data_IF_751866389873
#
_entry.id   IF_751866389873
#
_cell.length_a   1.000
_cell.length_b   1.000
_cell.length_c   1.000
_cell.angle_alpha   90.00
_cell.angle_beta   90.00
_cell.angle_gamma   90.00
#
_symmetry.space_group_name_H-M   'P 1'
#
loop_
_entity.id
_entity.type
_entity.pdbx_description
1 polymer ?
#
# COMPACT_ATOMS: atom_id res chain seq x y z
N UNK A 1 7.49 27.08 -25.40
CA UNK A 1 6.55 26.61 -25.36
C UNK A 1 6.27 25.86 -24.37
N UNK A 2 5.37 26.83 -23.28
CA UNK A 2 4.89 26.23 -22.33
C UNK A 2 3.50 25.72 -22.40
N UNK A 3 3.49 24.24 -21.77
CA UNK A 3 2.16 23.52 -22.07
C UNK A 3 1.29 24.02 -20.51
N UNK A 4 0.44 24.80 -21.00
CA UNK A 4 -0.17 24.72 -19.67
C UNK A 4 -1.39 23.73 -19.91
N UNK A 5 -1.06 22.57 -18.51
CA UNK A 5 -1.79 21.88 -17.95
C UNK A 5 -3.07 22.27 -17.88
N UNK A 6 -3.81 22.27 -18.08
CA UNK A 6 -5.44 22.36 -18.06
C UNK A 6 -5.71 21.73 -16.36
N UNK A 7 -6.40 22.31 -15.28
CA UNK A 7 -6.28 22.18 -13.93
C UNK A 7 -7.76 21.43 -14.11
N UNK A 8 -6.96 19.88 -14.15
CA UNK A 8 -8.77 18.80 -14.37
C UNK A 8 -9.49 18.93 -13.24
N UNK A 9 -10.41 20.26 -13.39
CA UNK A 9 -11.53 20.18 -12.30
C UNK A 9 -12.90 19.15 -12.21
N UNK A 10 -12.65 18.30 -11.20
CA UNK A 10 -13.67 17.05 -11.15
C UNK A 10 -14.85 17.46 -9.99
N UNK A 11 -15.90 17.12 -10.88
CA UNK A 11 -17.20 16.62 -10.45
C UNK A 11 -17.37 16.48 -8.54
N UNK A 12 -17.70 16.90 -7.72
CA UNK A 12 -18.28 16.25 -6.71
C UNK A 12 -18.56 15.09 -6.28
N UNK A 13 -18.34 13.76 -5.73
CA UNK A 13 -18.55 12.59 -5.68
C UNK A 13 -18.70 12.06 -4.58
N UNK A 14 -20.01 11.70 -3.92
CA UNK A 14 -20.54 11.32 -2.94
C UNK A 14 -19.40 9.87 -2.83
N UNK A 15 -19.28 9.11 -2.86
CA UNK A 15 -18.68 7.79 -3.44
C UNK A 15 -16.99 8.15 -3.15
N UNK A 16 -16.32 9.39 -4.02
CA UNK A 16 -14.95 9.63 -4.24
C UNK A 16 -14.79 9.92 -2.40
N UNK A 17 -15.71 10.86 -1.75
CA UNK A 17 -15.46 11.58 -0.20
C UNK A 17 -15.48 9.82 0.33
N UNK A 18 -16.13 8.79 0.13
CA UNK A 18 -16.22 7.91 1.34
C UNK A 18 -14.85 7.39 1.04
N UNK A 19 -14.45 6.68 -0.40
CA UNK A 19 -13.18 6.35 -0.59
C UNK A 19 -11.83 7.10 0.08
N UNK A 20 -11.82 8.23 -0.19
CA UNK A 20 -10.97 8.91 0.84
C UNK A 20 -11.09 8.83 2.29
N UNK A 21 -12.22 9.33 2.97
CA UNK A 21 -12.69 8.85 4.14
C UNK A 21 -12.03 7.47 4.85
N UNK A 22 -12.35 6.37 3.94
CA UNK A 22 -12.14 5.30 4.28
C UNK A 22 -10.56 5.19 4.51
N UNK A 23 -9.81 5.41 3.16
CA UNK A 23 -8.53 5.25 3.18
C UNK A 23 -7.73 6.46 4.28
N UNK A 24 -8.13 7.68 4.91
CA UNK A 24 -7.98 8.35 5.67
C UNK A 24 -7.91 7.65 7.12
N UNK A 25 -8.81 6.88 7.23
CA UNK A 25 -9.67 5.85 8.48
C UNK A 25 -8.40 4.53 9.09
N UNK A 26 -7.81 4.36 8.10
CA UNK A 26 -7.15 3.22 8.32
C UNK A 26 -5.53 3.28 8.46
N UNK A 27 -5.22 2.35 8.82
CA UNK A 27 -3.25 2.00 8.90
C UNK A 27 -2.85 0.65 8.31
N UNK A 28 -4.14 0.33 7.59
CA UNK A 28 -3.64 -0.79 6.83
C UNK A 28 -4.05 -0.26 5.16
N UNK A 29 -2.44 -0.97 4.25
CA UNK A 29 -2.46 -0.44 2.95
C UNK A 29 -3.96 -1.49 2.19
N UNK A 30 -5.27 -0.60 2.11
CA UNK A 30 -5.79 -1.63 1.19
C UNK A 30 -5.90 -1.71 -0.22
N UNK A 31 -6.17 -2.76 -0.63
CA UNK A 31 -6.45 -2.47 -1.96
C UNK A 31 -7.58 -2.46 -2.67
N UNK A 32 -7.80 -2.45 -3.86
CA UNK A 32 -9.60 -1.70 -4.52
C UNK A 32 -10.33 -2.58 -4.46
N UNK A 33 -9.73 -4.24 -4.40
CA UNK A 33 -10.86 -4.83 -3.67
C UNK A 33 -11.25 -4.88 -2.51
N UNK A 34 -10.33 -4.87 -1.34
CA UNK A 34 -11.06 -4.33 -0.10
C UNK A 34 -11.62 -3.20 0.53
N UNK A 35 -11.45 -2.02 -0.70
CA UNK A 35 -12.59 -0.78 -0.68
C UNK A 35 -13.29 -0.76 -1.42
N UNK A 36 -13.45 -1.65 -1.81
CA UNK A 36 -14.74 -2.24 -2.93
C UNK A 36 -15.88 -3.14 -2.09
N UNK A 37 -15.06 -4.26 -1.52
CA UNK A 37 -16.30 -4.79 -0.20
C UNK A 37 -16.61 -4.18 0.86
N UNK A 38 -15.45 -3.29 1.44
CA UNK A 38 -16.51 -2.48 2.88
C UNK A 38 -17.34 -1.21 1.82
N UNK A 39 -17.30 -0.71 1.00
CA UNK A 39 -18.23 0.26 0.49
C UNK A 39 -19.41 -0.28 -0.24
N UNK A 40 -19.47 -1.40 -0.81
CA UNK A 40 -20.14 -1.93 -1.56
C UNK A 40 -21.86 -2.02 -0.61
N UNK A 41 -21.87 -2.19 0.69
CA UNK A 41 -22.75 -1.69 1.79
C UNK A 41 -23.52 -0.82 1.57
N UNK A 42 -22.89 0.18 1.72
CA UNK A 42 -23.37 1.93 1.53
C UNK A 42 -23.56 1.80 -0.04
N UNK A 43 -22.63 1.61 -0.92
CA UNK A 43 -23.57 1.57 -2.13
C UNK A 43 -23.35 0.93 -3.06
N UNK A 44 -24.90 -0.13 -3.12
CA UNK A 44 -25.26 -1.24 -4.02
C UNK A 44 -25.06 -0.93 -5.24
N UNK A 45 -25.05 0.07 -5.88
CA UNK A 45 -24.78 0.48 -7.04
C UNK A 45 -23.15 0.34 -7.47
N UNK A 46 -22.04 0.52 -6.55
CA UNK A 46 -21.06 0.38 -6.81
C UNK A 46 -20.53 -1.01 -6.92
N UNK A 47 -19.22 -0.35 -8.31
CA UNK A 47 -18.52 -1.79 -9.28
C UNK A 47 -17.13 -1.27 -8.96
N UNK A 48 -16.40 -2.52 -8.76
CA UNK A 48 -15.04 -2.16 -9.63
C UNK A 48 -14.24 -1.42 -10.06
N UNK A 49 -14.82 -1.22 -11.36
CA UNK A 49 -14.36 0.13 -12.34
C UNK A 49 -14.87 1.36 -11.80
N UNK A 50 -15.46 1.75 -11.34
CA UNK A 50 -15.62 2.97 -10.54
C UNK A 50 -15.45 2.98 -9.61
N UNK A 51 -14.68 2.30 -8.47
CA UNK A 51 -13.32 1.96 -7.29
C UNK A 51 -12.51 2.77 -8.15
N UNK A 52 -12.01 2.07 -9.24
CA UNK A 52 -10.10 2.55 -10.01
C UNK A 52 -10.45 3.74 -10.46
N UNK A 53 -11.56 4.15 -11.06
CA UNK A 53 -11.95 5.88 -11.79
C UNK A 53 -11.92 6.74 -10.62
N UNK A 54 -12.30 6.09 -9.40
CA UNK A 54 -12.38 7.51 -8.30
C UNK A 54 -10.70 7.54 -7.42
N UNK A 55 -10.34 6.26 -7.51
CA UNK A 55 -8.63 5.74 -7.06
C UNK A 55 -7.77 7.11 -7.71
N UNK A 56 -7.91 6.62 -9.11
CA UNK A 56 -6.90 7.25 -10.35
C UNK A 56 -7.47 9.11 -9.90
N UNK A 57 -8.82 9.28 -9.78
CA UNK A 57 -9.15 10.75 -9.77
C UNK A 57 -8.65 11.21 -8.37
N UNK A 58 -8.33 10.39 -7.28
CA UNK A 58 -7.82 11.07 -6.13
C UNK A 58 -6.76 10.92 -6.08
N UNK A 59 -5.80 10.14 -6.91
CA UNK A 59 -4.08 10.18 -6.87
C UNK A 59 -3.75 11.27 -8.33
N UNK A 60 -4.59 11.85 -9.12
CA UNK A 60 -4.33 12.87 -10.17
C UNK A 60 -4.89 13.75 -9.28
N UNK A 61 -5.50 14.15 -8.02
CA UNK A 61 -5.71 15.47 -7.67
C UNK A 61 -4.79 15.25 -6.16
N UNK A 62 -3.73 14.20 -5.75
CA UNK A 62 -2.66 14.14 -4.83
C UNK A 62 -3.09 13.77 -3.66
N UNK A 63 -4.55 13.05 -3.03
CA UNK A 63 -5.14 12.83 -1.82
C UNK A 63 -4.84 11.71 -1.29
N UNK A 64 -4.27 10.68 -2.98
CA UNK A 64 -4.22 8.92 -2.34
C UNK A 64 -3.10 8.65 -3.04
N UNK A 65 -1.60 8.02 -2.61
CA UNK A 65 -0.85 7.50 -3.51
C UNK A 65 -1.09 5.91 -3.41
N UNK A 66 -0.30 5.60 -4.56
CA UNK A 66 -0.63 4.08 -4.80
C UNK A 66 0.71 3.22 -4.64
N UNK A 67 0.69 2.47 -4.06
CA UNK A 67 1.91 1.23 -3.33
C UNK A 67 1.62 -0.03 -4.78
N UNK A 68 2.56 0.46 -5.33
CA UNK A 68 2.80 -1.34 -6.82
C UNK A 68 3.81 -1.93 -5.65
N UNK A 69 3.01 -2.93 -5.98
CA UNK A 69 3.76 -4.37 -4.88
C UNK A 69 3.72 -5.41 -6.29
N UNK A 70 4.95 -5.28 -6.61
CA UNK A 70 5.36 -6.11 -7.43
C UNK A 70 4.79 -7.05 -8.34
N UNK A 71 4.16 -8.43 -8.05
CA UNK A 71 3.51 -9.24 -9.02
C UNK A 71 2.17 -9.57 -8.59
N UNK A 72 2.15 -8.58 -7.31
CA UNK A 72 0.24 -8.34 -6.61
C UNK A 72 -0.35 -7.97 -6.54
N UNK A 73 -1.43 -7.09 -6.10
CA UNK A 73 -2.71 -6.21 -6.40
C UNK A 73 -2.15 -4.85 -5.98
N UNK A 74 -2.17 -4.01 -6.24
CA UNK A 74 -1.77 -2.60 -6.06
C UNK A 74 -2.97 -2.33 -4.84
N UNK A 75 -1.71 -1.29 -3.61
CA UNK A 75 -2.20 -1.06 -2.44
C UNK A 75 -2.44 0.42 -2.54
N UNK A 76 -3.04 0.87 -1.79
CA UNK A 76 -3.53 2.66 -1.79
C UNK A 76 -3.56 2.90 -0.66
N UNK A 77 -3.22 4.49 -0.72
CA UNK A 77 -3.19 5.15 1.16
C UNK A 77 -3.45 6.54 1.06
N UNK A 78 -4.10 7.09 1.81
CA UNK A 78 -4.24 8.95 2.29
C UNK A 78 -2.88 9.25 2.36
N UNK A 79 -1.94 8.46 3.15
CA UNK A 79 -1.04 9.12 3.34
C UNK A 79 0.58 9.70 2.22
N UNK A 80 0.40 10.68 1.61
CA UNK A 80 1.18 10.94 0.46
C UNK A 80 2.60 11.61 1.11
N UNK A 81 2.56 11.52 2.17
CA UNK A 81 3.99 12.33 2.66
C UNK A 81 5.24 11.04 2.25
N UNK A 82 6.59 11.21 2.12
CA UNK A 82 7.81 9.93 1.94
C UNK A 82 7.39 9.26 3.36
N UNK A 83 7.49 7.81 3.30
CA UNK A 83 7.79 7.18 4.36
C UNK A 83 7.89 5.53 3.58
N UNK A 84 8.58 4.74 5.00
CA UNK A 84 9.00 3.78 4.56
C UNK A 84 7.90 2.74 4.44
N UNK A 85 8.06 1.50 3.64
CA UNK A 85 7.01 -0.17 3.67
C UNK A 85 7.78 -0.73 4.12
N UNK A 86 7.50 -1.93 5.16
CA UNK A 86 8.13 -2.78 5.57
C UNK A 86 6.65 -3.77 4.83
N UNK A 87 7.37 -4.94 3.85
CA UNK A 87 6.09 -5.65 3.26
C UNK A 87 6.69 -7.18 3.68
N UNK A 88 5.24 -7.83 4.23
CA UNK A 88 5.61 -9.23 4.21
C UNK A 88 5.37 -10.04 3.33
N UNK A 89 6.36 -11.02 2.65
CA UNK A 89 6.56 -11.73 1.34
C UNK A 89 5.41 -13.02 1.75
N UNK A 90 5.29 -13.27 3.06
CA UNK A 90 4.29 -14.35 3.12
C UNK A 90 2.72 -14.05 2.69
N UNK A 91 1.99 -12.81 3.37
CA UNK A 91 0.63 -12.22 3.02
C UNK A 91 0.17 -11.24 1.96
N UNK A 92 1.50 -10.43 1.73
CA UNK A 92 1.60 -9.33 1.34
C UNK A 92 1.14 -8.27 2.34
N UNK A 93 1.03 -8.26 3.76
CA UNK A 93 0.60 -6.91 4.73
C UNK A 93 2.11 -5.93 4.59
N UNK A 94 1.65 -4.79 4.96
CA UNK A 94 2.57 -3.82 4.21
C UNK A 94 2.30 -3.07 5.73
N UNK A 95 3.33 -2.08 6.60
CA UNK A 95 3.42 -1.25 7.46
C UNK A 95 4.51 -0.87 7.44
N UNK A 96 3.88 0.70 8.00
CA UNK A 96 5.12 1.82 8.10
C UNK A 96 5.94 1.65 9.15
N UNK A 97 7.10 1.78 8.34
CA UNK A 97 8.37 1.99 8.81
C UNK A 97 8.79 3.54 9.83
N UNK A 98 8.72 3.86 10.54
CA UNK A 98 9.18 5.17 10.68
C UNK A 98 10.74 5.42 11.29
N UNK A 99 11.61 5.02 10.43
CA UNK A 99 13.35 4.83 10.33
C UNK A 99 13.82 6.06 9.78
N UNK A 100 14.59 6.90 10.63
CA UNK A 100 15.53 8.32 9.84
C UNK A 100 16.52 7.01 8.84
N UNK A 101 16.52 7.97 7.52
CA UNK A 101 17.54 6.93 6.70
C UNK A 101 18.41 7.98 6.97
N UNK A 102 20.06 6.99 6.59
CA UNK A 102 21.19 7.94 6.24
C UNK A 102 20.95 8.84 4.82
N UNK A 103 21.41 10.70 5.48
CA UNK A 103 20.84 11.50 4.31
C UNK A 103 22.16 11.18 3.59
N UNK A 104 21.60 11.86 2.10
CA UNK A 104 22.77 11.73 1.21
C UNK A 104 22.79 10.52 -0.01
N UNK A 105 21.91 9.22 0.58
CA UNK A 105 21.76 8.20 -0.24
C UNK A 105 21.77 8.08 -1.41
N UNK A 106 20.38 9.23 -2.22
CA UNK A 106 20.52 9.65 -3.35
C UNK A 106 21.96 10.43 -4.02
N UNK A 107 22.45 11.36 -3.23
CA UNK A 107 23.84 12.50 -3.75
C UNK A 107 24.59 11.06 -4.25
N UNK A 108 24.58 10.23 -2.80
CA UNK A 108 26.05 9.08 -3.24
C UNK A 108 25.76 8.97 -4.61
N UNK A 109 24.38 7.90 -5.03
CA UNK A 109 24.53 7.62 -6.06
C UNK A 109 24.25 8.37 -7.42
N UNK A 110 24.21 9.66 -7.57
CA UNK A 110 24.89 10.75 -8.08
C UNK A 110 26.06 10.60 -8.52
N UNK A 111 27.01 10.71 -8.05
CA UNK A 111 28.26 10.98 -7.89
C UNK A 111 29.00 9.93 -8.32
N UNK A 112 28.50 8.32 -7.83
CA UNK A 112 28.98 7.40 -8.15
C UNK A 112 28.63 7.25 -9.88
N UNK A 113 27.49 7.22 -10.00
CA UNK A 113 26.62 6.73 -11.24
C UNK A 113 27.14 8.08 -12.58
N UNK A 114 27.32 9.28 -12.25
CA UNK A 114 26.80 10.41 -13.21
C UNK A 114 25.33 10.57 -13.97
N UNK A 115 24.49 9.79 -13.07
CA UNK A 115 23.20 9.67 -13.16
C UNK A 115 22.39 10.64 -13.12
N UNK A 116 21.50 11.06 -13.96
CA UNK A 116 20.08 12.16 -13.24
C UNK A 116 19.13 11.81 -12.15
N UNK A 117 19.20 11.61 -11.05
CA UNK A 117 18.81 10.83 -10.10
C UNK A 117 17.68 11.73 -9.71
N UNK A 118 16.05 11.70 -10.07
CA UNK A 118 15.27 12.80 -9.14
C UNK A 118 14.71 11.68 -8.13
N UNK A 119 14.43 10.56 -8.05
CA UNK A 119 13.70 10.27 -6.49
C UNK A 119 14.40 8.67 -6.57
N UNK A 120 14.78 8.50 -5.07
CA UNK A 120 14.62 6.89 -4.45
C UNK A 120 13.54 6.47 -3.69
N UNK A 121 13.38 5.40 -3.72
CA UNK A 121 12.63 4.59 -2.48
C UNK A 121 13.21 3.42 -2.16
N UNK A 122 12.92 3.09 -0.93
CA UNK A 122 13.33 2.39 0.11
C UNK A 122 12.08 1.47 0.81
N UNK A 123 12.16 0.52 0.50
CA UNK A 123 10.97 -1.05 1.41
C UNK A 123 11.69 -2.57 1.04
N UNK A 124 11.47 -2.66 2.31
CA UNK A 124 12.30 -3.63 3.30
C UNK A 124 10.76 -4.85 2.88
N UNK A 125 11.67 -6.18 2.70
CA UNK A 125 10.80 -7.20 2.63
C UNK A 125 11.41 -8.30 3.58
N UNK A 126 10.17 -9.54 3.83
CA UNK A 126 10.56 -10.01 4.96
C UNK A 126 9.04 -10.58 5.67
N UNK A 127 9.30 -11.50 6.79
CA UNK A 127 7.96 -12.28 7.44
C UNK A 127 7.49 -11.40 8.19
N UNK A 128 6.15 -11.04 8.33
CA UNK A 128 5.59 -10.40 9.70
C UNK A 128 4.82 -11.24 10.97
N UNK A 129 5.26 -10.56 11.73
CA UNK A 129 5.09 -11.55 13.43
C UNK A 129 3.87 -12.04 13.05
N UNK A 130 2.73 -11.96 12.92
CA UNK A 130 1.35 -12.88 12.45
C UNK A 130 1.96 -14.28 11.80
N UNK A 131 2.83 -13.81 10.50
CA UNK A 131 3.51 -15.02 9.92
C UNK A 131 4.16 -16.32 10.64
N UNK A 132 4.78 -15.05 11.32
CA UNK A 132 6.14 -16.29 12.16
C UNK A 132 5.61 -16.93 13.27
N UNK A 133 4.61 -16.76 14.23
CA UNK A 133 3.51 -16.82 15.09
C UNK A 133 2.78 -18.04 14.61
N UNK A 134 1.98 -17.91 13.72
CA UNK A 134 1.40 -19.37 12.77
C UNK A 134 2.11 -20.32 12.27
N UNK A 135 4.07 -20.51 12.14
CA UNK A 135 4.29 -21.51 12.04
C UNK A 135 5.12 -22.02 13.50
N UNK A 136 4.45 -21.87 14.88
CA UNK A 136 5.05 -22.18 15.90
C UNK A 136 3.27 -22.95 16.65
N UNK A 137 2.61 -23.51 15.85
CA UNK A 137 1.86 -24.50 16.02
C UNK A 137 2.58 -25.66 16.67
N UNK A 138 2.09 -26.43 18.25
CA UNK A 138 2.99 -27.00 18.76
C UNK A 138 2.88 -28.33 18.47
N UNK A 139 4.25 -29.35 18.44
CA UNK A 139 4.67 -30.46 17.82
C UNK A 139 3.78 -31.07 18.63
N UNK A 140 2.54 -31.50 17.92
CA UNK A 140 1.64 -32.82 19.02
C UNK A 140 2.89 -33.87 19.33
N UNK A 141 3.06 -34.01 20.57
CA UNK A 141 3.49 -35.22 21.47
C UNK A 141 3.30 -36.82 20.84
N UNK A 142 4.08 -37.22 19.78
CA UNK A 142 3.68 -38.81 19.63
C UNK A 142 3.52 -39.60 21.33
N UNK A 143 2.69 -40.14 21.13
CA UNK A 143 2.06 -41.19 22.15
C UNK A 143 2.69 -42.15 21.41
N UNK A 144 3.94 -42.59 22.50
CA UNK A 144 4.09 -43.75 22.35
C UNK A 144 3.43 -44.58 23.37
N UNK A 145 2.12 -45.08 22.84
CA UNK A 145 1.65 -46.09 23.56
C UNK A 145 2.76 -47.87 23.22
N UNK A 146 3.94 -47.53 23.67
CA UNK A 146 3.85 -48.94 23.89
C UNK A 146 3.98 -49.87 25.36
N UNK A 147 2.63 -50.72 25.04
CA UNK A 147 2.47 -51.62 26.22
C UNK A 147 3.23 -53.39 25.93
N UNK A 148 3.89 -53.07 27.17
CA UNK A 148 3.78 -54.94 27.27
C UNK A 148 3.35 -54.68 28.33
#
# INVERSE_FOLDING_TARGET
METTSKEKSYRQSRQRKRILEVLSSTTVHPTADWIYRRLKKEFPRLSMGTVYRNLNILIDQGWVSKIHFGSTFDRFEARVEPHTHLICERCGSITDLNMSFEKGITEKARKLTGFDIRRHRIEFFGICQKCLVKNRSPKKREKNDGNE
#
